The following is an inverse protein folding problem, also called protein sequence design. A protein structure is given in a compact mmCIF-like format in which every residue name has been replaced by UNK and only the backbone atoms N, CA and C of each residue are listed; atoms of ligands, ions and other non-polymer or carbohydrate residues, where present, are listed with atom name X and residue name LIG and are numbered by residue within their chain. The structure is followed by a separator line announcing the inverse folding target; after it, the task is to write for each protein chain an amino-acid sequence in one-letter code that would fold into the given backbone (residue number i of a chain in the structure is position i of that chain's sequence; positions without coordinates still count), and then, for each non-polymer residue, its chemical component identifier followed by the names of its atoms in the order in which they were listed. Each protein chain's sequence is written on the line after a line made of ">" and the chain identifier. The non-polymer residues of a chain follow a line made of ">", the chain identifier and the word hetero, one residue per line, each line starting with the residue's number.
data_IF_950504364436
#
_entry.id   IF_950504364436
#
_cell.length_a   1.000
_cell.length_b   1.000
_cell.length_c   1.000
_cell.angle_alpha   90.00
_cell.angle_beta   90.00
_cell.angle_gamma   90.00
#
_symmetry.space_group_name_H-M   'P 1'
#
loop_
_entity.id
_entity.type
_entity.pdbx_description
1 polymer ?
#
# COMPACT_ATOMS: atom_id res chain seq x y z
N UNK A 1 6.85 8.71 21.84
CA UNK A 1 7.65 9.10 22.79
C UNK A 1 7.93 10.28 23.14
N UNK A 2 9.20 10.81 22.83
CA UNK A 2 9.80 12.06 22.45
C UNK A 2 9.15 13.15 21.93
N UNK A 3 8.29 12.97 20.98
CA UNK A 3 7.26 13.70 20.43
C UNK A 3 6.02 14.47 21.31
N UNK A 4 5.46 13.98 22.63
CA UNK A 4 4.36 13.90 23.15
C UNK A 4 5.09 14.55 24.92
N UNK A 5 6.49 14.47 25.24
CA UNK A 5 7.19 14.76 26.12
C UNK A 5 7.72 16.31 25.97
N UNK A 6 8.17 16.46 24.68
CA UNK A 6 8.34 17.75 23.81
C UNK A 6 6.87 18.60 23.87
N UNK A 7 5.77 18.01 23.58
CA UNK A 7 4.77 18.62 23.51
C UNK A 7 4.09 19.67 24.62
N UNK A 8 4.39 19.07 25.97
CA UNK A 8 3.55 19.03 27.36
C UNK A 8 4.66 19.97 27.63
N UNK A 9 5.97 19.49 27.49
CA UNK A 9 7.00 20.85 27.31
C UNK A 9 6.66 22.21 27.02
N UNK A 10 6.46 22.28 26.45
CA UNK A 10 5.92 23.64 25.03
C UNK A 10 4.96 23.85 25.88
N UNK A 11 4.18 23.14 26.21
CA UNK A 11 2.66 23.66 26.56
C UNK A 11 2.94 24.14 28.14
N UNK A 12 3.94 23.92 28.72
CA UNK A 12 4.45 24.31 30.06
C UNK A 12 5.31 25.62 30.00
N UNK A 13 5.24 26.19 28.86
CA UNK A 13 6.47 27.50 28.61
C UNK A 13 7.83 27.27 28.49
N UNK A 14 8.39 25.82 28.48
CA UNK A 14 9.54 25.46 28.33
C UNK A 14 10.35 26.23 26.77
N UNK A 15 11.14 27.13 26.98
CA UNK A 15 12.09 27.44 25.96
C UNK A 15 12.58 26.20 25.04
N UNK A 16 13.37 25.53 25.61
CA UNK A 16 14.31 24.52 24.81
C UNK A 16 13.43 23.46 24.94
N UNK A 17 14.20 22.56 23.39
CA UNK A 17 13.31 21.53 22.91
C UNK A 17 14.34 20.46 22.93
N UNK A 18 14.00 19.22 23.73
CA UNK A 18 14.70 18.18 23.90
C UNK A 18 14.88 17.63 22.99
N UNK A 19 14.15 17.56 21.47
CA UNK A 19 14.25 16.92 20.64
C UNK A 19 15.27 17.77 19.48
N UNK A 20 15.04 19.04 19.77
CA UNK A 20 16.36 19.67 18.21
C UNK A 20 17.23 20.70 18.78
N UNK A 21 17.11 20.94 19.94
CA UNK A 21 18.09 21.80 20.32
C UNK A 21 19.51 21.86 21.00
N UNK A 22 20.52 21.89 20.75
CA UNK A 22 21.40 21.72 20.96
C UNK A 22 22.32 21.17 22.68
N UNK A 23 21.52 22.01 23.26
CA UNK A 23 21.88 21.34 24.56
C UNK A 23 21.72 20.44 25.11
N UNK A 24 20.40 19.79 24.58
CA UNK A 24 20.54 18.49 24.88
C UNK A 24 20.81 17.34 23.52
N UNK A 25 21.95 17.21 23.23
CA UNK A 25 22.78 16.82 22.19
C UNK A 25 22.93 15.37 22.48
N UNK A 26 23.90 15.98 23.64
CA UNK A 26 24.78 14.65 24.25
C UNK A 26 23.50 13.45 24.70
N UNK A 27 22.08 14.21 25.55
CA UNK A 27 21.08 13.05 26.13
C UNK A 27 20.66 12.50 24.47
N UNK A 28 20.56 12.95 23.44
CA UNK A 28 20.16 12.20 22.50
C UNK A 28 20.97 11.32 22.15
N UNK A 29 22.68 11.72 21.57
CA UNK A 29 23.14 11.10 21.18
C UNK A 29 23.61 9.51 22.34
N UNK A 30 23.24 9.46 23.62
CA UNK A 30 23.00 8.17 24.68
C UNK A 30 21.74 7.93 24.15
N UNK A 31 20.90 8.52 24.39
CA UNK A 31 19.32 7.87 24.02
C UNK A 31 19.39 7.00 22.58
N UNK A 32 19.83 7.36 21.23
CA UNK A 32 19.95 6.62 20.36
C UNK A 32 20.93 5.52 20.07
N UNK A 33 22.15 5.79 20.41
CA UNK A 33 22.84 4.34 21.14
C UNK A 33 22.64 3.69 21.87
N UNK A 34 21.60 3.76 22.89
CA UNK A 34 21.01 2.79 23.59
C UNK A 34 19.87 2.15 22.43
N UNK A 35 18.85 2.81 22.06
CA UNK A 35 18.17 2.64 21.08
C UNK A 35 18.82 1.70 19.92
N UNK A 36 20.08 1.89 19.33
CA UNK A 36 20.83 0.75 18.49
C UNK A 36 21.13 -0.54 19.12
N UNK A 37 21.59 -0.33 20.33
CA UNK A 37 21.79 -1.30 21.47
C UNK A 37 20.48 -2.20 21.44
N UNK A 38 19.42 -1.56 22.11
CA UNK A 38 18.14 -2.29 21.78
C UNK A 38 17.90 -2.73 20.99
N UNK A 39 18.09 -2.29 19.90
CA UNK A 39 17.53 -2.92 18.45
C UNK A 39 18.52 -4.46 18.30
N UNK A 40 19.80 -4.43 18.35
CA UNK A 40 20.70 -5.22 18.76
C UNK A 40 20.05 -6.76 19.11
N UNK A 41 20.10 -6.21 20.59
CA UNK A 41 19.53 -7.31 21.33
C UNK A 41 18.28 -7.80 21.03
N UNK A 42 17.68 -7.26 19.87
CA UNK A 42 16.29 -7.74 19.38
C UNK A 42 15.47 -7.10 19.81
N UNK A 43 15.14 -6.44 20.91
CA UNK A 43 14.18 -5.24 21.39
C UNK A 43 13.72 -4.22 20.63
N UNK A 44 13.94 -4.60 19.47
CA UNK A 44 13.16 -3.96 18.26
C UNK A 44 11.76 -4.22 17.92
N UNK A 45 11.50 -3.53 16.62
CA UNK A 45 9.83 -4.04 15.97
C UNK A 45 10.12 -5.50 15.22
N UNK A 46 11.39 -5.95 14.79
CA UNK A 46 11.96 -6.86 14.45
C UNK A 46 10.85 -8.15 14.51
N UNK A 47 10.45 -8.28 15.46
CA UNK A 47 10.42 -9.53 15.82
C UNK A 47 8.64 -9.59 15.55
N UNK A 48 8.13 -8.28 15.87
CA UNK A 48 6.72 -8.05 15.68
C UNK A 48 6.94 -7.82 13.64
N UNK A 49 7.55 -8.00 13.07
CA UNK A 49 7.64 -8.18 11.86
C UNK A 49 6.42 -8.77 11.13
N UNK A 50 5.34 -7.52 10.32
CA UNK A 50 4.76 -9.06 9.25
C UNK A 50 5.72 -9.76 8.98
N UNK A 51 4.77 -11.24 8.67
CA UNK A 51 6.04 -12.07 7.97
C UNK A 51 4.93 -11.77 6.60
N UNK A 52 5.78 -11.95 5.74
CA UNK A 52 5.12 -12.08 4.36
C UNK A 52 4.74 -13.00 3.98
N UNK A 53 3.07 -13.30 3.19
CA UNK A 53 2.70 -14.23 3.00
C UNK A 53 3.25 -15.75 2.26
N UNK A 54 2.90 -16.54 2.64
CA UNK A 54 3.40 -17.81 2.21
C UNK A 54 2.89 -18.51 1.14
N UNK A 55 3.59 -18.86 0.04
CA UNK A 55 2.52 -19.57 -1.54
C UNK A 55 1.95 -21.03 -0.71
N UNK A 56 2.10 -21.19 0.25
CA UNK A 56 1.02 -22.22 0.24
C UNK A 56 -0.24 -21.52 1.43
N UNK A 57 0.03 -20.81 1.61
CA UNK A 57 -1.16 -19.83 2.49
C UNK A 57 -2.13 -19.16 1.21
N UNK A 58 -1.58 -18.88 0.01
CA UNK A 58 -2.10 -18.59 -1.35
C UNK A 58 -2.26 -19.30 -2.53
N UNK A 59 -1.98 -20.66 -2.39
CA UNK A 59 -3.27 -21.74 -2.91
C UNK A 59 -3.76 -21.98 -1.95
N UNK A 60 -4.10 -22.07 -0.82
CA UNK A 60 -4.67 -22.66 0.19
C UNK A 60 -6.42 -21.59 -0.11
N UNK A 61 -6.22 -20.46 -0.30
CA UNK A 61 -7.16 -19.33 -0.54
C UNK A 61 -7.86 -19.95 -1.95
N UNK A 62 -7.09 -20.29 -3.03
CA UNK A 62 -7.35 -20.47 -3.91
C UNK A 62 -8.58 -21.74 -4.18
N UNK A 63 -7.86 -23.08 -3.91
CA UNK A 63 -8.39 -24.07 -3.20
C UNK A 63 -9.83 -24.44 -2.13
N UNK A 64 -9.36 -23.83 -1.54
CA UNK A 64 -10.88 -23.42 -0.62
C UNK A 64 -11.98 -22.22 -1.34
N UNK A 65 -11.79 -21.61 -2.64
CA UNK A 65 -12.58 -20.90 -3.35
C UNK A 65 -13.01 -19.41 -2.91
N UNK A 66 -11.82 -19.41 -1.95
CA UNK A 66 -11.97 -17.88 -1.55
C UNK A 66 -11.46 -17.03 -2.32
N UNK A 67 -10.61 -17.38 -3.43
CA UNK A 67 -10.25 -16.84 -4.61
C UNK A 67 -10.76 -17.38 -5.90
N UNK A 68 -10.86 -16.41 -6.88
CA UNK A 68 -11.74 -17.17 -8.15
C UNK A 68 -12.85 -16.29 -8.85
N UNK A 69 -13.90 -16.69 -9.81
CA UNK A 69 -14.47 -16.45 -10.53
C UNK A 69 -15.78 -16.83 -10.50
N UNK A 70 -16.45 -17.56 -9.50
CA UNK A 70 -17.37 -18.67 -9.26
C UNK A 70 -18.73 -17.56 -9.23
N UNK A 71 -18.14 -16.59 -8.00
CA UNK A 71 -19.44 -15.66 -7.72
C UNK A 71 -18.85 -14.51 -7.14
N UNK A 72 -19.85 -13.23 -7.73
CA UNK A 72 -19.28 -11.92 -7.38
C UNK A 72 -18.42 -11.42 -6.13
N UNK A 73 -18.90 -12.36 -4.93
CA UNK A 73 -18.07 -11.91 -3.87
C UNK A 73 -16.67 -12.28 -4.51
N UNK A 74 -16.87 -13.82 -4.81
CA UNK A 74 -15.04 -14.09 -4.54
C UNK A 74 -14.68 -13.56 -5.40
N UNK A 75 -15.43 -12.91 -6.68
CA UNK A 75 -14.47 -11.98 -8.24
C UNK A 75 -14.23 -10.69 -7.59
N UNK A 76 -14.58 -9.77 -6.29
CA UNK A 76 -14.40 -8.66 -5.63
C UNK A 76 -13.44 -9.00 -4.50
N UNK A 77 -13.66 -10.39 -3.83
CA UNK A 77 -12.03 -10.54 -2.98
C UNK A 77 -10.74 -11.01 -4.04
N UNK A 78 -10.68 -11.53 -4.81
CA UNK A 78 -9.43 -11.50 -5.23
C UNK A 78 -9.31 -10.29 -6.49
N UNK A 79 -9.97 -9.71 -6.84
CA UNK A 79 -9.86 -8.10 -7.45
C UNK A 79 -9.22 -7.39 -6.17
N UNK A 80 -9.68 -7.37 -5.33
CA UNK A 80 -9.28 -6.38 -3.97
C UNK A 80 -7.91 -6.64 -3.95
N UNK A 81 -7.71 -8.36 -3.46
CA UNK A 81 -6.25 -9.10 -3.37
C UNK A 81 -5.63 -8.71 -4.26
N UNK A 82 -5.95 -8.41 -5.33
CA UNK A 82 -4.56 -7.97 -6.89
C UNK A 82 -4.20 -6.56 -7.16
N UNK A 83 -5.61 -5.62 -6.79
CA UNK A 83 -5.13 -4.00 -6.47
C UNK A 83 -4.34 -4.11 -5.27
N UNK A 84 -4.68 -4.49 -4.28
CA UNK A 84 -3.57 -4.48 -3.25
C UNK A 84 -2.19 -4.81 -3.33
N UNK A 85 -1.94 -6.00 -4.15
CA UNK A 85 -0.78 -6.60 -3.93
C UNK A 85 -0.05 -6.06 -5.34
N UNK A 86 -0.56 -5.94 -6.50
CA UNK A 86 0.14 -5.54 -7.67
C UNK A 86 0.80 -3.83 -8.21
N UNK A 87 -0.59 -3.11 -7.30
CA UNK A 87 -0.81 -1.67 -7.46
C UNK A 87 -0.25 -1.14 -6.15
N UNK A 88 -0.61 -1.44 -5.32
CA UNK A 88 0.11 -1.14 -3.61
C UNK A 88 -1.19 -0.40 -3.19
N UNK A 89 -2.26 -0.25 -3.91
CA UNK A 89 -3.30 0.38 -3.16
C UNK A 89 -3.07 -0.30 -1.50
N UNK A 90 -3.07 0.64 -0.31
CA UNK A 90 -2.75 0.23 1.07
C UNK A 90 -4.23 1.24 1.76
N UNK A 91 -4.21 -0.11 2.32
CA UNK A 91 -5.65 0.28 3.33
C UNK A 91 -7.13 1.03 2.86
N UNK A 92 -7.92 0.53 3.75
CA UNK A 92 -9.46 0.70 3.64
C UNK A 92 -9.85 1.90 2.53
N UNK A 93 -9.21 3.12 2.83
CA UNK A 93 -9.18 4.82 2.08
C UNK A 93 -8.87 4.29 0.85
N UNK A 94 -7.72 4.30 0.30
CA UNK A 94 -7.11 4.23 -0.95
C UNK A 94 -8.26 3.00 -1.54
N UNK A 95 -8.71 2.27 -1.26
CA UNK A 95 -9.68 1.30 -1.94
C UNK A 95 -10.74 1.86 -2.07
N UNK A 96 -11.15 2.73 -1.25
CA UNK A 96 -12.75 2.99 -1.46
C UNK A 96 -13.05 4.75 -1.71
N UNK A 97 -11.43 5.63 -1.81
CA UNK A 97 -11.53 6.76 -2.75
C UNK A 97 -11.04 5.82 -4.34
N UNK A 98 -10.57 4.91 -4.99
CA UNK A 98 -10.53 4.25 -6.01
C UNK A 98 -12.01 4.23 -6.87
N UNK A 99 -11.81 4.89 -8.20
CA UNK A 99 -12.84 4.95 -9.24
C UNK A 99 -13.30 3.77 -9.65
N UNK A 100 -13.91 3.27 -10.48
CA UNK A 100 -13.45 2.19 -11.75
C UNK A 100 -12.79 2.60 -12.82
N UNK A 101 -12.93 4.28 -12.87
CA UNK A 101 -12.53 5.06 -14.00
C UNK A 101 -11.76 5.68 -13.89
N UNK A 102 -10.65 5.00 -12.67
CA UNK A 102 -9.14 5.18 -12.19
C UNK A 102 -8.33 4.50 -13.04
N UNK A 103 -8.94 3.41 -13.42
CA UNK A 103 -8.07 1.98 -14.18
C UNK A 103 -8.46 2.30 -15.54
N UNK A 104 -6.92 2.39 -16.36
CA UNK A 104 -6.57 2.02 -17.73
C UNK A 104 -6.24 1.06 -17.99
N UNK A 105 -6.86 0.47 -19.13
CA UNK A 105 -6.54 -0.98 -19.53
C UNK A 105 -5.40 -0.83 -20.88
N UNK A 106 -4.91 -1.12 -20.91
CA UNK A 106 -3.34 -1.08 -22.17
C UNK A 106 -2.81 -1.82 -22.98
N UNK A 107 -2.58 -2.18 -24.15
CA UNK A 107 -2.06 -2.94 -24.91
C UNK A 107 -0.39 -2.31 -24.67
N UNK A 108 0.84 -2.94 -24.57
CA UNK A 108 2.36 -2.37 -24.27
C UNK A 108 2.75 -3.18 -25.80
N UNK A 109 3.41 -2.73 -26.72
CA UNK A 109 3.40 -3.43 -28.00
C UNK A 109 5.24 -3.62 -27.34
N UNK A 110 5.85 -2.81 -26.96
CA UNK A 110 7.38 -2.37 -26.36
C UNK A 110 8.25 -4.08 -26.11
N UNK A 111 7.15 -4.82 -25.15
CA UNK A 111 7.65 -6.26 -24.27
C UNK A 111 6.76 -7.24 -25.25
N UNK A 112 6.31 -7.55 -26.40
CA UNK A 112 4.89 -8.60 -26.67
C UNK A 112 4.03 -8.32 -26.06
N UNK A 113 2.63 -7.67 -27.01
CA UNK A 113 1.49 -7.17 -26.52
C UNK A 113 1.02 -7.51 -25.12
N UNK A 114 1.70 -7.04 -24.09
CA UNK A 114 1.28 -7.33 -22.73
C UNK A 114 -0.08 -5.91 -22.51
N UNK A 115 -0.64 -6.93 -21.93
CA UNK A 115 -2.39 -6.26 -21.44
C UNK A 115 -1.77 -5.84 -20.01
N UNK A 116 -2.23 -4.45 -19.71
CA UNK A 116 -1.45 -3.51 -18.06
C UNK A 116 -2.22 -2.86 -18.08
N UNK A 117 -2.83 -3.50 -16.30
CA UNK A 117 -3.77 -1.90 -15.89
C UNK A 117 -3.14 -1.26 -14.87
N UNK A 118 -3.50 0.25 -15.89
CA UNK A 118 -2.87 1.31 -15.11
C UNK A 118 -3.83 1.67 -13.66
N UNK A 119 -3.08 2.19 -12.84
CA UNK A 119 -4.29 3.14 -11.68
C UNK A 119 -4.07 4.56 -11.72
N UNK A 120 -4.38 5.56 -12.54
CA UNK A 120 -4.41 7.01 -12.10
C UNK A 120 -4.81 7.46 -10.94
N UNK A 121 -3.97 7.66 -10.28
CA UNK A 121 -4.57 8.10 -8.90
C UNK A 121 -4.94 10.10 -8.85
N UNK A 122 -6.43 9.86 -8.73
CA UNK A 122 -6.86 11.42 -8.60
C UNK A 122 -5.39 11.96 -7.33
N UNK A 123 -5.57 14.02 -7.17
CA UNK A 123 -5.55 14.46 -5.99
C UNK A 123 -6.27 13.76 -4.75
N UNK A 124 -5.00 13.32 -4.04
CA UNK A 124 -5.16 13.27 -2.00
C UNK A 124 -5.06 14.07 -1.74
N UNK A 125 -5.26 14.42 -0.13
CA UNK A 125 -4.96 15.38 1.05
C UNK A 125 -3.45 15.48 1.43
N UNK A 126 -2.73 14.00 0.80
CA UNK A 126 -1.51 14.29 1.21
C UNK A 126 -0.60 14.99 -0.21
N UNK A 127 -1.51 14.80 -1.05
CA UNK A 127 -0.85 14.76 -2.84
C UNK A 127 -1.49 15.75 -3.17
N UNK A 128 -1.71 16.48 -2.90
CA UNK A 128 -2.73 17.71 -3.45
C UNK A 128 -1.78 18.88 -4.43
N UNK A 129 -1.60 18.39 -5.86
CA UNK A 129 -0.92 18.41 -6.83
C UNK A 129 -2.37 19.86 -6.99
N UNK A 130 -1.44 21.27 -7.36
CA UNK A 130 -2.42 21.88 -7.88
C UNK A 130 -2.50 21.92 -8.97
N UNK A 131 -2.10 23.00 -10.41
CA UNK A 131 -2.31 22.39 -11.75
C UNK A 131 -1.32 21.03 -12.37
N UNK A 132 -0.49 20.64 -11.75
CA UNK A 132 -0.02 19.34 -12.29
C UNK A 132 -0.15 18.36 -10.86
N UNK A 133 -0.99 17.27 -11.40
CA UNK A 133 -0.81 15.84 -10.60
C UNK A 133 0.59 15.54 -10.16
N UNK A 134 0.79 15.45 -9.06
CA UNK A 134 2.50 14.80 -8.52
C UNK A 134 2.45 13.43 -8.68
N UNK A 135 2.83 11.85 -8.99
CA UNK A 135 2.70 10.93 -8.97
C UNK A 135 3.70 10.20 -7.72
N UNK A 136 2.83 9.18 -8.06
CA UNK A 136 3.68 7.84 -7.36
C UNK A 136 5.17 7.91 -7.74
N UNK A 137 6.11 7.63 -6.71
CA UNK A 137 7.57 7.17 -7.06
C UNK A 137 7.85 6.03 -7.98
N UNK A 138 6.41 4.82 -7.56
CA UNK A 138 6.64 3.69 -8.10
C UNK A 138 5.57 3.62 -8.66
N UNK A 139 6.00 2.74 -10.16
CA UNK A 139 4.48 2.68 -11.38
C UNK A 139 3.17 1.81 -10.50
N UNK A 140 2.15 2.27 -10.91
CA UNK A 140 0.92 1.81 -10.39
C UNK A 140 0.36 0.82 -11.20
N UNK A 141 1.21 -0.44 -11.95
CA UNK A 141 0.64 -1.10 -12.94
C UNK A 141 0.25 -2.56 -12.37
N UNK A 142 -0.84 -3.43 -13.29
CA UNK A 142 -0.96 -4.61 -12.70
C UNK A 142 -0.36 -5.48 -14.17
N UNK A 143 0.29 -6.08 -14.46
CA UNK A 143 0.62 -7.37 -15.33
C UNK A 143 -0.03 -8.19 -16.05
N UNK A 144 -0.61 -8.63 -16.81
CA UNK A 144 -1.36 -9.88 -17.51
C UNK A 144 -0.05 -11.03 -17.74
N UNK A 145 -0.17 -11.83 -16.71
CA UNK A 145 1.05 -12.94 -16.73
C UNK A 145 0.64 -13.91 -17.70
N UNK A 146 -0.27 -14.81 -17.83
CA UNK A 146 -0.07 -16.17 -18.85
C UNK A 146 -1.46 -16.39 -19.58
N UNK A 147 -2.62 -15.26 -19.24
CA UNK A 147 -4.24 -15.48 -19.28
C UNK A 147 -5.12 -16.34 -18.73
N UNK A 148 -4.32 -17.02 -17.74
CA UNK A 148 -4.94 -18.19 -17.18
C UNK A 148 -6.11 -17.69 -16.06
N UNK A 149 -6.27 -18.56 -14.84
CA UNK A 149 -7.58 -18.34 -14.58
C UNK A 149 -6.78 -17.78 -13.24
N UNK A 150 -6.01 -17.25 -12.85
CA UNK A 150 -5.20 -16.86 -12.30
C UNK A 150 -4.78 -15.65 -12.57
N UNK A 151 -4.38 -15.16 -13.85
CA UNK A 151 -4.36 -13.96 -14.74
C UNK A 151 -5.04 -12.93 -13.56
N UNK A 152 -4.58 -11.75 -13.57
CA UNK A 152 -4.97 -10.64 -12.43
C UNK A 152 -5.79 -9.29 -13.37
N UNK A 153 -5.06 -9.28 -14.58
CA UNK A 153 -6.05 -8.71 -15.60
C UNK A 153 -6.86 -9.07 -16.44
N UNK A 154 -6.79 -10.51 -16.46
CA UNK A 154 -8.07 -11.25 -16.84
C UNK A 154 -9.15 -11.23 -16.00
N UNK A 155 -8.95 -11.41 -14.59
CA UNK A 155 -9.81 -11.15 -13.45
C UNK A 155 -10.38 -9.72 -13.00
N UNK A 156 -9.64 -8.98 -13.51
CA UNK A 156 -9.99 -7.39 -13.35
C UNK A 156 -10.94 -6.58 -14.54
N UNK A 157 -10.71 -7.31 -15.75
CA UNK A 157 -11.73 -7.30 -17.18
C UNK A 157 -13.29 -8.02 -16.84
N UNK A 158 -12.98 -9.31 -16.20
CA UNK A 158 -14.12 -10.08 -15.28
C UNK A 158 -14.91 -9.45 -14.69
N UNK A 159 -14.61 -8.65 -13.56
CA UNK A 159 -14.99 -8.34 -12.53
C UNK A 159 -15.46 -7.09 -12.95
N UNK A 160 -14.85 -6.16 -14.35
CA UNK A 160 -15.16 -4.59 -14.50
C UNK A 160 -16.80 -5.12 -15.13
N UNK A 161 -16.80 -6.09 -16.21
CA UNK A 161 -17.73 -6.48 -16.82
C UNK A 161 -19.27 -7.54 -15.81
N UNK A 162 -18.59 -7.47 -14.83
CA UNK A 162 -19.63 -8.41 -14.14
C UNK A 162 -20.57 -6.73 -12.95
N UNK A 163 -19.99 -6.31 -13.20
CA UNK A 163 -20.51 -4.61 -12.42
C UNK A 163 -21.02 -4.60 -13.33
N UNK A 164 -22.64 -4.06 -12.17
CA UNK A 164 -24.19 -3.41 -12.82
C UNK A 164 -24.28 -1.88 -13.00
N UNK A 165 -23.61 -1.48 -14.65
CA UNK A 165 -24.11 0.11 -14.62
C UNK A 165 -24.94 0.72 -13.82
N UNK A 166 -24.71 1.30 -12.47
CA UNK A 166 -25.96 1.70 -11.33
C UNK A 166 -27.29 2.47 -12.36
N UNK A 167 -28.14 1.89 -12.44
CA UNK A 167 -29.28 2.50 -11.96
C UNK A 167 -29.44 3.74 -10.93
#
# INVERSE_FOLDING_TARGET
>A
MQSAIERYLKENGYKTSIVRDREFRNSQEVLNAKAINLRREGMGKRPNKAQPRAPEEQSSLWNKGQLGEHNGRVLTNVNFKNLTEQLGLRGRQEHYDSYVEDFLIRRQEDRGELVVVEYRENPTKTRTGGLRIKRRLTPQLMFSTDGGERDPVRLFKLWRSKRQDGA
#
